data_IF_471636391698
#
_entry.id   IF_471636391698
#
_cell.length_a   1.000
_cell.length_b   1.000
_cell.length_c   1.000
_cell.angle_alpha   90.00
_cell.angle_beta   90.00
_cell.angle_gamma   90.00
#
_symmetry.space_group_name_H-M   'P 1'
#
loop_
_entity.id
_entity.type
_entity.pdbx_description
1 polymer ?
#
# COMPACT_ATOMS: atom_id res chain seq x y z
N UNK A 1 -7.68 10.22 -20.57
CA UNK A 1 -8.34 9.10 -20.82
C UNK A 1 -8.07 7.55 -20.49
N UNK A 2 -8.61 7.43 -19.50
CA UNK A 2 -8.16 5.85 -19.07
C UNK A 2 -8.25 4.93 -20.27
N UNK A 3 -6.91 4.76 -20.65
CA UNK A 3 -6.95 3.95 -22.11
C UNK A 3 -7.20 2.38 -21.28
N UNK A 4 -7.87 1.55 -22.56
CA UNK A 4 -8.19 0.02 -22.07
C UNK A 4 -7.39 -0.37 -20.80
N UNK A 5 -8.07 -0.54 -19.80
CA UNK A 5 -7.69 -1.14 -18.40
C UNK A 5 -7.10 -2.77 -19.13
N UNK A 6 -5.64 -2.87 -19.24
CA UNK A 6 -5.48 -4.48 -19.60
C UNK A 6 -6.21 -5.75 -18.76
N UNK A 7 -6.74 -6.55 -19.29
CA UNK A 7 -7.58 -7.40 -18.56
C UNK A 7 -6.26 -8.13 -17.41
N UNK A 8 -6.65 -7.85 -16.45
CA UNK A 8 -5.47 -8.59 -15.35
C UNK A 8 -5.81 -10.50 -15.71
N UNK A 9 -4.67 -10.62 -15.77
CA UNK A 9 -4.90 -12.17 -15.61
C UNK A 9 -5.59 -12.77 -15.02
N UNK A 10 -6.52 -13.86 -15.73
CA UNK A 10 -7.85 -14.60 -14.82
C UNK A 10 -6.79 -15.76 -13.98
N UNK A 11 -5.74 -15.97 -14.40
CA UNK A 11 -4.61 -17.44 -13.64
C UNK A 11 -4.70 -16.89 -12.32
N UNK A 12 -4.08 -16.19 -11.83
CA UNK A 12 -3.49 -16.38 -10.14
C UNK A 12 -4.50 -15.28 -9.67
N UNK A 13 -4.58 -15.44 -8.34
CA UNK A 13 -4.53 -14.62 -7.35
C UNK A 13 -4.58 -14.56 -6.10
N UNK A 14 -4.46 -14.34 -5.35
CA UNK A 14 -4.08 -15.10 -3.39
C UNK A 14 -5.25 -14.37 -2.61
N UNK A 15 -5.55 -15.74 -1.77
CA UNK A 15 -6.63 -15.06 -0.71
C UNK A 15 -5.84 -14.55 0.55
N UNK A 16 -7.27 -13.38 0.61
CA UNK A 16 -6.72 -12.70 1.86
C UNK A 16 -7.11 -13.83 3.06
N UNK A 17 -6.02 -13.43 3.96
CA UNK A 17 -6.25 -13.80 5.26
C UNK A 17 -6.00 -12.76 6.24
N UNK A 18 -6.42 -12.86 7.67
CA UNK A 18 -6.91 -11.54 8.49
C UNK A 18 -7.92 -11.39 9.33
N UNK A 19 -8.24 -10.94 10.00
CA UNK A 19 -9.70 -10.00 10.35
C UNK A 19 -10.60 -9.70 9.07
N UNK A 20 -12.00 -10.13 9.65
CA UNK A 20 -12.86 -10.01 8.57
C UNK A 20 -13.08 -8.62 8.54
N UNK A 21 -12.55 -7.50 9.56
CA UNK A 21 -13.00 -5.90 9.24
C UNK A 21 -11.74 -5.60 8.26
N UNK A 22 -10.21 -6.03 8.66
CA UNK A 22 -9.56 -5.83 7.47
C UNK A 22 -9.59 -6.13 5.94
N UNK A 23 -10.31 -7.58 5.55
CA UNK A 23 -10.77 -8.20 4.64
C UNK A 23 -11.95 -7.14 4.11
N UNK A 24 -13.16 -6.91 4.88
CA UNK A 24 -13.66 -5.59 4.40
C UNK A 24 -13.34 -4.64 3.56
N UNK A 25 -12.71 -4.14 4.76
CA UNK A 25 -11.59 -2.73 3.99
C UNK A 25 -10.71 -2.73 2.91
N UNK A 26 -10.10 -3.93 2.71
CA UNK A 26 -9.67 -4.44 1.09
C UNK A 26 -10.76 -4.01 0.14
N UNK A 27 -11.69 -5.19 0.57
CA UNK A 27 -12.84 -5.36 -0.63
C UNK A 27 -13.60 -3.46 -1.07
N UNK A 28 -13.82 -2.80 0.23
CA UNK A 28 -14.27 -1.34 -0.03
C UNK A 28 -13.02 -0.05 -0.65
N UNK A 29 -11.94 -1.03 -1.12
CA UNK A 29 -10.83 -0.08 -1.53
C UNK A 29 -9.83 -0.51 -2.20
N UNK A 30 -10.53 -1.57 -2.75
CA UNK A 30 -9.96 -2.28 -3.99
C UNK A 30 -10.98 -3.03 -5.10
N UNK A 31 -11.50 -2.06 -5.73
CA UNK A 31 -12.84 -2.85 -6.29
C UNK A 31 -12.48 -2.97 -7.86
N UNK A 32 -13.28 -3.62 -8.51
CA UNK A 32 -12.91 -3.67 -9.85
C UNK A 32 -13.71 -2.03 -10.57
N UNK A 33 -13.14 -1.81 -12.44
CA UNK A 33 -12.22 -2.82 -12.65
C UNK A 33 -10.67 -2.29 -12.96
N UNK A 34 -10.07 -2.19 -11.78
CA UNK A 34 -8.25 -1.69 -11.84
C UNK A 34 -7.66 -2.53 -11.64
N UNK A 35 -6.10 -2.77 -11.86
CA UNK A 35 -5.44 -3.83 -11.96
C UNK A 35 -4.92 -4.04 -10.83
N UNK A 36 -5.55 -3.47 -9.32
CA UNK A 36 -5.52 -4.06 -8.13
C UNK A 36 -6.75 -4.54 -7.44
N UNK A 37 -7.63 -5.38 -7.45
CA UNK A 37 -8.81 -5.61 -6.98
C UNK A 37 -9.27 -6.85 -6.04
N UNK A 38 -9.89 -6.97 -5.27
CA UNK A 38 -10.35 -7.91 -4.17
C UNK A 38 -11.43 -8.76 -5.26
N UNK A 39 -11.89 -9.91 -5.25
CA UNK A 39 -12.71 -10.74 -6.24
C UNK A 39 -13.21 -11.57 -5.48
N UNK A 40 -14.47 -12.28 -4.94
CA UNK A 40 -15.48 -12.94 -4.50
C UNK A 40 -15.24 -14.14 -4.83
N UNK A 41 -14.65 -15.38 -4.52
CA UNK A 41 -14.84 -16.92 -5.08
C UNK A 41 -15.60 -17.70 -4.22
N UNK A 42 -16.79 -18.38 -4.65
CA UNK A 42 -17.43 -19.07 -4.38
C UNK A 42 -16.54 -21.23 -4.99
N UNK A 43 -16.36 -21.37 -4.61
CA UNK A 43 -16.14 -23.17 -5.05
C UNK A 43 -16.93 -24.16 -3.60
N UNK A 44 -16.34 -25.38 -3.92
CA UNK A 44 -16.52 -26.33 -3.10
C UNK A 44 -15.98 -26.71 -1.71
N UNK A 45 -15.17 -25.48 -1.72
CA UNK A 45 -14.51 -25.29 -0.53
C UNK A 45 -14.99 -23.97 0.07
N UNK A 46 -15.97 -23.39 -0.47
CA UNK A 46 -16.52 -22.39 0.61
C UNK A 46 -16.27 -21.01 -0.18
N UNK A 47 -16.85 -19.78 0.55
CA UNK A 47 -16.72 -18.07 0.13
C UNK A 47 -15.54 -17.96 0.94
N UNK A 48 -14.38 -17.43 -0.29
CA UNK A 48 -13.27 -16.65 0.29
C UNK A 48 -13.34 -15.74 -0.86
N UNK A 49 -12.09 -14.42 0.16
CA UNK A 49 -11.64 -13.46 -0.62
C UNK A 49 -10.00 -13.92 -1.54
N UNK A 50 -10.28 -12.97 -2.77
CA UNK A 50 -8.99 -13.00 -3.30
C UNK A 50 -8.53 -11.72 -3.64
N UNK A 51 -7.16 -12.10 -3.70
CA UNK A 51 -6.87 -10.68 -4.30
C UNK A 51 -6.21 -10.86 -6.01
N UNK A 52 -6.90 -10.21 -6.84
CA UNK A 52 -6.75 -9.95 -8.33
C UNK A 52 -5.28 -8.88 -8.65
N UNK A 53 -4.46 -8.99 -9.24
CA UNK A 53 -3.63 -8.55 -9.33
C UNK A 53 -2.96 -8.14 -10.79
N UNK A 54 -2.82 -7.10 -11.41
CA UNK A 54 -1.84 -7.11 -13.04
C UNK A 54 -0.52 -7.60 -12.52
N UNK A 55 0.30 -7.66 -11.60
CA UNK A 55 1.20 -7.76 -10.91
C UNK A 55 1.63 -9.19 -10.81
N UNK A 56 0.42 -10.05 -11.52
CA UNK A 56 0.82 -12.02 -11.15
C UNK A 56 0.69 -12.15 -12.85
N UNK A 57 0.28 -11.50 -13.43
CA UNK A 57 0.22 -11.98 -14.83
C UNK A 57 0.93 -12.24 -15.73
N UNK A 58 2.76 -12.62 -15.65
CA UNK A 58 3.48 -12.69 -16.22
C UNK A 58 4.06 -14.19 -15.05
N UNK A 59 3.82 -13.86 -14.23
CA UNK A 59 4.28 -15.09 -13.02
C UNK A 59 3.65 -16.44 -13.52
N UNK A 60 4.90 -17.29 -13.54
CA UNK A 60 4.78 -18.89 -14.25
C UNK A 60 4.46 -19.62 -12.87
N UNK A 61 4.96 -19.04 -12.14
CA UNK A 61 5.53 -19.96 -10.50
C UNK A 61 4.65 -19.85 -9.56
N UNK A 62 4.29 -20.54 -8.85
CA UNK A 62 3.13 -20.12 -7.44
C UNK A 62 3.86 -19.84 -6.52
N UNK A 63 5.67 -19.82 -6.28
CA UNK A 63 6.41 -19.29 -5.14
C UNK A 63 6.63 -17.98 -5.93
N UNK A 64 6.80 -17.73 -6.94
CA UNK A 64 7.31 -16.34 -7.52
C UNK A 64 5.91 -15.38 -7.40
N UNK A 65 4.17 -15.66 -7.43
CA UNK A 65 3.28 -15.18 -7.05
C UNK A 65 3.24 -14.59 -5.16
N UNK A 66 3.71 -15.75 -4.94
CA UNK A 66 3.38 -15.37 -3.34
C UNK A 66 4.66 -14.70 -2.92
N UNK A 67 5.61 -14.62 -3.58
CA UNK A 67 6.41 -13.67 -3.02
C UNK A 67 6.49 -11.82 -3.37
N UNK A 68 5.82 -12.08 -4.63
CA UNK A 68 5.21 -11.00 -5.19
C UNK A 68 4.04 -10.20 -4.44
N UNK A 69 3.16 -11.04 -4.24
CA UNK A 69 2.05 -10.84 -3.34
C UNK A 69 2.52 -10.69 -1.33
N UNK A 70 3.67 -10.79 -0.90
CA UNK A 70 4.03 -10.47 0.59
C UNK A 70 4.09 -8.93 0.13
N UNK A 71 4.67 -8.52 -0.82
CA UNK A 71 5.65 -7.36 -1.35
C UNK A 71 4.04 -6.36 -1.80
N UNK A 72 3.21 -6.72 -2.31
CA UNK A 72 1.91 -6.36 -2.48
C UNK A 72 1.60 -5.92 -1.30
N UNK A 73 0.83 -6.95 -0.48
CA UNK A 73 0.63 -6.86 0.60
C UNK A 73 0.87 -6.03 1.91
N UNK A 74 2.15 -5.69 1.91
CA UNK A 74 3.02 -4.69 2.12
C UNK A 74 2.47 -3.36 1.67
N UNK A 75 2.11 -3.26 0.69
CA UNK A 75 2.44 -1.82 0.37
C UNK A 75 0.32 -1.57 0.54
N UNK A 76 -0.46 -2.77 0.61
CA UNK A 76 -1.59 -2.63 0.51
C UNK A 76 -2.23 -2.15 2.11
N UNK A 77 -1.66 -2.84 2.91
CA UNK A 77 -1.52 -2.57 4.43
C UNK A 77 -0.83 -1.10 4.68
N UNK A 78 -0.24 -0.01 3.40
CA UNK A 78 0.26 0.42 4.03
C UNK A 78 -0.57 1.76 3.81
N UNK A 79 -1.24 1.15 2.79
CA UNK A 79 -2.08 2.62 2.47
C UNK A 79 -3.58 2.40 2.74
N UNK A 80 -4.33 1.00 3.24
CA UNK A 80 -5.55 0.49 3.66
C UNK A 80 -5.39 0.77 5.32
N UNK A 81 -4.19 0.27 5.97
CA UNK A 81 -4.26 0.46 7.41
C UNK A 81 -4.42 1.73 8.15
N UNK A 82 -5.29 1.87 8.84
CA UNK A 82 -5.53 2.53 10.19
C UNK A 82 -4.66 2.57 10.91
N UNK A 83 -3.79 3.51 11.47
CA UNK A 83 -2.66 3.57 12.24
C UNK A 83 -2.70 2.87 13.45
N UNK A 84 -1.88 1.21 13.72
CA UNK A 84 -2.05 -0.07 14.25
C UNK A 84 -2.24 -0.93 13.95
N UNK A 85 -0.76 -1.71 13.97
CA UNK A 85 -0.67 -3.28 13.51
C UNK A 85 -2.45 -4.40 13.64
N UNK A 86 -3.19 -3.32 14.05
CA UNK A 86 -4.27 -3.92 14.38
C UNK A 86 -5.06 -4.72 13.35
N UNK A 87 -5.23 -4.62 12.09
CA UNK A 87 -6.05 -4.97 11.06
C UNK A 87 -5.34 -5.70 9.56
N UNK A 88 -3.90 -6.36 9.79
CA UNK A 88 -3.15 -6.67 8.85
C UNK A 88 -3.64 -7.54 7.84
N UNK A 89 -3.77 -7.56 7.09
CA UNK A 89 -4.33 -8.48 5.84
C UNK A 89 -2.83 -9.26 5.37
N UNK A 90 -3.24 -10.54 5.50
CA UNK A 90 -1.58 -11.25 4.79
C UNK A 90 -2.09 -11.83 3.96
N UNK A 91 -1.01 -12.91 3.35
CA UNK A 91 -0.88 -13.53 2.48
C UNK A 91 -1.23 -14.94 2.75
N UNK A 92 -2.77 -15.27 2.50
CA UNK A 92 -3.48 -16.66 2.53
C UNK A 92 -2.53 -17.82 1.52
N UNK A 93 -3.56 -18.63 1.09
CA UNK A 93 -3.30 -19.34 -0.06
C UNK A 93 -2.59 -18.58 -1.63
N UNK A 94 -1.99 -19.11 -2.35
CA UNK A 94 -1.83 -18.79 -3.68
C UNK A 94 -2.46 -19.49 -4.63
N UNK A 95 -3.66 -18.92 -5.74
CA UNK A 95 -5.27 -19.39 -5.60
C UNK A 95 -4.63 -19.85 -7.57
N UNK A 96 -4.47 -20.75 -7.89
CA UNK A 96 -4.54 -21.01 -9.79
C UNK A 96 -5.36 -21.27 -9.96
N UNK A 97 -6.41 -20.45 -10.90
CA UNK A 97 -7.36 -20.85 -12.11
C UNK A 97 -6.88 -21.14 -13.27
N UNK A 98 -7.29 -23.02 -13.35
CA UNK A 98 -6.95 -23.49 -14.50
C UNK A 98 -8.02 -23.44 -15.22
N UNK A 99 -7.71 -23.70 -16.78
CA UNK A 99 -8.58 -23.60 -17.82
C UNK A 99 -10.11 -24.45 -17.23
N UNK A 100 -9.78 -25.99 -17.05
CA UNK A 100 -10.63 -26.72 -16.99
C UNK A 100 -10.96 -27.66 -15.53
N UNK A 101 -10.85 -26.60 -14.81
CA UNK A 101 -10.94 -27.75 -13.43
C UNK A 101 -10.95 -26.58 -12.18
N UNK A 102 -10.80 -27.30 -11.09
CA UNK A 102 -11.56 -26.04 -9.74
C UNK A 102 -10.40 -25.47 -9.78
N UNK A 103 -10.40 -24.30 -8.75
CA UNK A 103 -8.80 -23.59 -8.83
C UNK A 103 -8.20 -24.09 -7.82
N UNK A 104 -6.75 -24.05 -7.91
CA UNK A 104 -5.86 -24.95 -6.98
C UNK A 104 -5.13 -23.78 -5.96
N UNK A 105 -5.34 -24.18 -4.80
CA UNK A 105 -4.86 -23.71 -3.80
C UNK A 105 -3.48 -24.08 -3.32
N UNK A 106 -2.33 -23.39 -3.04
CA UNK A 106 -1.18 -23.66 -2.47
C UNK A 106 -1.00 -22.71 -1.69
N UNK A 107 -0.63 -23.25 -0.58
CA UNK A 107 -0.15 -23.27 1.12
C UNK A 107 1.49 -22.73 1.04
N UNK A 108 1.84 -21.66 1.40
CA UNK A 108 2.58 -21.48 1.70
C UNK A 108 3.38 -21.39 3.10
N UNK A 109 3.86 -21.98 4.48
CA UNK A 109 4.04 -21.97 5.33
C UNK A 109 5.17 -21.24 5.98
N UNK A 110 4.93 -20.13 6.43
CA UNK A 110 6.43 -19.13 7.31
C UNK A 110 6.35 -19.26 8.51
N UNK A 111 7.32 -19.28 9.34
CA UNK A 111 7.46 -19.03 10.75
C UNK A 111 7.07 -17.86 10.96
N UNK A 112 5.85 -17.25 11.32
CA UNK A 112 5.48 -16.01 12.03
C UNK A 112 4.89 -16.11 13.33
N UNK A 113 5.19 -14.89 14.18
CA UNK A 113 5.39 -14.67 15.51
C UNK A 113 3.64 -14.27 15.56
N UNK A 114 2.65 -14.90 16.78
CA UNK A 114 1.74 -14.65 16.73
C UNK A 114 1.76 -13.22 16.62
N UNK A 115 0.48 -12.24 16.44
CA UNK A 115 -0.19 -11.11 16.29
C UNK A 115 -1.67 -10.90 16.85
N UNK A 116 -2.01 -10.34 17.84
CA UNK A 116 -3.11 -10.47 18.29
C UNK A 116 -3.97 -9.24 18.02
N UNK A 117 -5.49 -8.61 17.14
CA UNK A 117 -5.87 -7.65 17.08
C UNK A 117 -7.47 -7.27 17.95
N UNK A 118 -7.50 -6.17 17.99
CA UNK A 118 -9.00 -5.36 18.15
C UNK A 118 -9.51 -4.33 17.76
N UNK A 119 -10.91 -4.67 17.01
CA UNK A 119 -11.17 -3.73 15.47
C UNK A 119 -11.93 -2.36 16.23
N UNK A 120 -11.89 -1.51 15.49
CA UNK A 120 -13.24 -0.53 15.63
C UNK A 120 -13.88 -0.28 14.46
N UNK A 121 -15.19 -0.06 14.61
CA UNK A 121 -15.82 -0.55 13.26
C UNK A 121 -16.01 0.57 11.95
N UNK A 122 -16.50 0.54 10.87
CA UNK A 122 -16.01 0.84 9.91
C UNK A 122 -17.42 1.49 8.92
N UNK A 123 -17.87 2.86 8.75
CA UNK A 123 -19.33 3.56 8.73
C UNK A 123 -19.16 3.10 6.75
N UNK A 124 -20.32 2.65 6.23
CA UNK A 124 -21.03 2.96 5.15
C UNK A 124 -21.86 3.73 4.44
N UNK A 125 -21.63 4.66 3.26
CA UNK A 125 -22.44 5.83 2.96
C UNK A 125 -22.47 5.56 2.04
N UNK A 126 -24.02 5.29 1.30
CA UNK A 126 -24.56 5.13 -0.02
C UNK A 126 -25.37 6.49 -0.37
N UNK A 127 -25.32 7.16 -1.62
CA UNK A 127 -25.56 8.51 -2.16
C UNK A 127 -27.22 7.58 -2.76
N UNK A 128 -28.25 8.26 -2.28
CA UNK A 128 -29.63 8.03 -2.76
C UNK A 128 -29.67 9.05 -4.04
N UNK A 129 -30.33 8.84 -5.18
CA UNK A 129 -31.31 9.77 -6.51
C UNK A 129 -32.32 10.60 -5.61
N UNK A 130 -32.74 11.26 -6.19
CA UNK A 130 -34.21 11.98 -5.81
C UNK A 130 -35.25 10.79 -5.72
N UNK A 131 -35.04 9.94 -6.21
CA UNK A 131 -36.28 8.97 -6.42
C UNK A 131 -35.76 8.00 -5.68
N UNK A 132 -34.75 7.49 -4.47
CA UNK A 132 -34.46 7.20 -3.43
C UNK A 132 -33.60 5.38 -4.34
N UNK A 133 -33.44 5.46 -5.49
CA UNK A 133 -31.75 4.22 -5.99
C UNK A 133 -30.64 4.92 -5.42
N UNK A 134 -30.21 4.00 -5.51
CA UNK A 134 -28.81 4.06 -4.81
C UNK A 134 -28.00 4.63 -6.26
N UNK A 135 -27.34 5.69 -6.44
CA UNK A 135 -26.42 6.15 -7.56
C UNK A 135 -25.18 5.50 -7.07
N UNK A 136 -24.99 4.43 -7.71
CA UNK A 136 -23.69 4.30 -8.30
C UNK A 136 -22.98 4.84 -8.48
N UNK A 137 -21.70 6.05 -7.91
CA UNK A 137 -20.27 6.93 -8.98
C UNK A 137 -20.02 6.15 -9.71
N UNK A 138 -19.34 6.43 -10.64
CA UNK A 138 -18.59 6.26 -12.07
C UNK A 138 -17.47 5.79 -11.24
N UNK A 139 -17.13 4.80 -12.06
CA UNK A 139 -16.06 3.47 -10.78
C UNK A 139 -14.56 4.96 -11.10
N UNK A 140 -13.99 4.98 -9.86
CA UNK A 140 -12.98 5.89 -9.61
C UNK A 140 -11.96 5.46 -8.96
N UNK A 141 -10.55 4.98 -9.74
CA UNK A 141 -9.78 4.11 -8.74
C UNK A 141 -9.65 4.99 -7.51
N UNK A 142 -9.72 3.75 -6.27
CA UNK A 142 -9.42 4.44 -4.92
C UNK A 142 -8.07 4.81 -4.44
N UNK A 143 -7.76 5.80 -3.49
CA UNK A 143 -6.39 6.50 -2.74
C UNK A 143 -5.34 5.12 -2.83
N UNK A 144 -5.98 3.86 -2.56
CA UNK A 144 -5.27 3.16 -2.56
C UNK A 144 -4.63 1.95 -3.85
N UNK A 145 -5.30 2.46 -4.67
CA UNK A 145 -5.14 1.61 -6.08
C UNK A 145 -4.47 2.58 -7.15
N UNK A 146 -4.62 4.07 -6.76
CA UNK A 146 -3.78 5.20 -7.20
C UNK A 146 -2.05 4.92 -7.07
N UNK A 147 -2.05 4.52 -5.08
CA UNK A 147 -0.59 4.49 -5.06
C UNK A 147 -0.03 2.90 -5.24
N UNK A 148 -1.01 2.14 -5.56
CA UNK A 148 -0.49 0.40 -6.01
C UNK A 148 0.07 0.94 -7.44
N UNK A 149 -0.79 1.36 -8.25
CA UNK A 149 -0.68 1.72 -9.78
C UNK A 149 0.93 3.13 -9.85
N UNK A 150 1.14 3.30 -8.58
CA UNK A 150 2.29 4.35 -8.69
C UNK A 150 3.54 3.18 -8.46
N UNK A 151 3.42 2.41 -7.44
CA UNK A 151 4.40 1.50 -7.55
C UNK A 151 4.90 0.61 -8.72
N UNK A 152 3.89 0.21 -9.42
CA UNK A 152 3.94 -0.66 -10.73
C UNK A 152 4.51 0.29 -11.38
N UNK A 153 4.58 1.67 -11.98
CA UNK A 153 5.00 2.78 -12.59
C UNK A 153 6.23 3.38 -12.22
N UNK A 154 7.19 2.82 -10.78
CA UNK A 154 8.14 3.33 -10.20
C UNK A 154 8.83 2.78 -9.19
N UNK A 155 9.72 2.29 -9.51
CA UNK A 155 10.71 1.38 -8.29
C UNK A 155 10.79 2.07 -7.24
N UNK A 156 10.79 3.27 -6.99
CA UNK A 156 11.31 3.86 -6.36
C UNK A 156 10.18 4.35 -5.22
N UNK A 157 8.83 4.75 -5.77
CA UNK A 157 7.71 4.41 -4.90
C UNK A 157 7.17 3.50 -4.45
N UNK A 158 7.78 2.21 -5.27
CA UNK A 158 7.44 0.87 -4.51
C UNK A 158 8.63 0.54 -3.16
N UNK A 159 9.78 0.79 -3.20
CA UNK A 159 10.49 0.85 -2.15
C UNK A 159 9.95 1.02 -0.83
N UNK A 160 9.65 2.45 -1.02
CA UNK A 160 9.23 3.56 -0.50
C UNK A 160 8.00 3.09 0.35
N UNK A 161 7.03 2.16 -0.18
CA UNK A 161 5.44 1.71 -0.05
C UNK A 161 5.90 0.79 0.87
N UNK A 162 7.27 -0.02 0.51
CA UNK A 162 7.37 -1.41 1.43
C UNK A 162 7.98 -1.55 2.48
N UNK A 163 8.98 -0.23 3.04
CA UNK A 163 9.25 0.33 3.67
C UNK A 163 8.31 1.14 4.96
N UNK A 164 7.41 1.71 4.40
CA UNK A 164 6.00 2.18 5.43
C UNK A 164 4.89 1.44 5.38
N UNK A 165 5.11 0.32 5.43
CA UNK A 165 4.25 -1.08 5.56
C UNK A 165 4.26 -1.27 7.12
N UNK A 166 3.29 -2.08 7.64
CA UNK A 166 2.89 -2.03 9.39
C UNK A 166 3.16 -0.75 10.01
N UNK A 167 4.24 -1.18 11.07
CA UNK A 167 4.43 -0.36 12.48
C UNK A 167 5.93 0.09 11.90
N UNK A 168 6.64 1.22 10.67
CA UNK A 168 8.41 1.11 10.76
C UNK A 168 8.87 1.95 11.38
N UNK A 169 9.53 1.57 12.40
CA UNK A 169 10.42 2.45 13.13
C UNK A 169 11.32 3.61 12.55
N UNK A 170 12.49 3.84 12.94
CA UNK A 170 13.10 4.89 12.51
C UNK A 170 14.44 4.57 11.37
N UNK A 171 14.69 3.36 11.54
CA UNK A 171 15.58 2.70 10.26
C UNK A 171 14.61 2.98 8.82
N UNK A 172 13.15 1.97 9.23
CA UNK A 172 12.31 1.75 8.09
C UNK A 172 11.74 3.47 7.39
N UNK A 173 11.74 4.25 7.97
CA UNK A 173 11.73 5.34 7.38
C UNK A 173 12.65 6.19 7.19
N UNK A 174 13.54 6.21 7.41
CA UNK A 174 14.67 6.66 6.66
C UNK A 174 15.13 5.78 5.96
N UNK A 175 15.05 4.38 5.17
CA UNK A 175 15.46 3.70 3.96
C UNK A 175 13.90 4.84 3.09
N UNK A 176 12.83 4.84 3.44
CA UNK A 176 11.65 5.49 2.87
C UNK A 176 12.05 6.34 2.24
N UNK A 177 12.82 7.19 3.20
CA UNK A 177 13.20 8.47 2.57
C UNK A 177 14.18 8.52 1.82
N UNK A 178 15.11 7.55 2.00
CA UNK A 178 16.11 7.53 0.65
C UNK A 178 15.66 7.01 -0.48
N UNK A 179 14.67 6.10 -0.67
CA UNK A 179 13.47 5.64 -1.78
C UNK A 179 13.43 6.55 -2.10
N UNK A 180 12.99 8.01 -1.68
CA UNK A 180 11.72 8.74 -2.26
C UNK A 180 13.09 10.30 -2.42
N UNK A 181 14.16 10.12 -1.91
CA UNK A 181 15.12 11.15 -2.10
C UNK A 181 14.93 12.12 -3.70
N UNK A 182 15.11 11.44 -4.55
CA UNK A 182 15.91 11.23 -6.15
C UNK A 182 14.87 11.79 -7.38
N UNK A 183 13.40 11.56 -6.18
CA UNK A 183 12.05 12.32 -6.93
C UNK A 183 12.16 13.88 -6.34
N UNK A 184 12.55 14.18 -5.34
CA UNK A 184 12.19 15.48 -4.51
C UNK A 184 12.17 16.60 -5.48
N UNK A 185 13.75 16.53 -5.73
CA UNK A 185 13.95 17.59 -6.81
C UNK A 185 12.78 18.07 -7.74
N UNK A 186 12.29 17.21 -8.06
CA UNK A 186 11.31 17.47 -9.40
C UNK A 186 9.94 17.78 -9.09
N UNK A 187 9.28 17.74 -7.17
CA UNK A 187 8.78 18.10 -6.83
C UNK A 187 8.59 19.25 -6.09
N UNK A 188 9.73 19.79 -5.71
CA UNK A 188 9.95 20.54 -4.90
C UNK A 188 10.86 22.21 -5.46
N UNK A 189 10.80 21.85 -6.48
CA UNK A 189 11.42 23.01 -7.37
C UNK A 189 9.82 23.92 -7.84
N UNK A 190 10.02 24.89 -7.21
CA UNK A 190 9.16 26.29 -8.31
C UNK A 190 10.73 27.25 -8.45
N UNK A 191 10.27 28.24 -9.25
CA UNK A 191 11.22 29.01 -10.09
C UNK A 191 10.77 30.22 -8.47
N UNK A 192 10.21 29.95 -7.71
CA UNK A 192 10.46 30.78 -6.65
C UNK A 192 10.88 30.72 -5.23
N UNK A 193 11.47 29.85 -5.15
CA UNK A 193 11.85 28.63 -4.03
C UNK A 193 11.22 27.61 -2.58
N UNK A 194 10.27 27.97 -3.38
CA UNK A 194 8.70 27.70 -1.97
C UNK A 194 8.80 26.10 -2.54
N UNK A 195 8.42 25.25 -1.69
CA UNK A 195 8.27 23.80 -1.79
C UNK A 195 6.92 23.76 -2.21
N UNK A 196 6.55 23.18 -3.59
CA UNK A 196 5.49 22.71 -3.88
C UNK A 196 4.35 21.58 -3.17
N UNK A 197 5.76 20.79 -2.11
CA UNK A 197 4.86 19.96 -1.86
C UNK A 197 4.52 20.40 -0.18
N UNK A 198 4.74 21.45 -0.03
CA UNK A 198 3.97 21.79 1.34
C UNK A 198 4.91 21.31 2.49
N UNK A 199 5.79 20.74 2.15
CA UNK A 199 6.82 20.08 3.13
C UNK A 199 7.92 21.14 3.24
N UNK A 200 8.28 21.46 4.61
CA UNK A 200 9.61 22.33 4.84
C UNK A 200 10.83 21.32 4.76
N UNK A 201 12.04 22.28 4.07
CA UNK A 201 13.15 21.59 4.24
C UNK A 201 13.69 21.79 5.96
N UNK A 202 13.18 22.64 6.68
CA UNK A 202 13.43 22.39 8.19
C UNK A 202 12.59 20.69 8.96
N UNK A 203 11.47 20.38 8.40
CA UNK A 203 10.99 19.55 9.09
C UNK A 203 11.61 17.95 8.36
N UNK A 204 12.10 18.37 7.23
CA UNK A 204 12.94 16.80 6.26
C UNK A 204 14.20 16.98 7.02
N UNK A 205 15.16 18.30 7.77
CA UNK A 205 16.51 17.95 8.15
C UNK A 205 16.30 17.64 9.73
N UNK A 206 15.10 17.98 10.06
CA UNK A 206 15.17 17.46 11.41
C UNK A 206 14.42 15.78 11.47
N UNK A 207 14.09 15.11 10.89
CA UNK A 207 13.85 14.11 10.46
C UNK A 207 14.89 13.11 10.38
N UNK A 208 15.98 13.29 9.57
CA UNK A 208 17.00 13.13 9.01
C UNK A 208 18.14 13.13 10.21
N UNK A 209 18.14 14.06 11.13
CA UNK A 209 19.01 13.98 12.32
C UNK A 209 18.56 13.25 13.32
N UNK A 210 17.15 13.23 13.58
CA UNK A 210 17.09 12.33 14.83
C UNK A 210 16.95 10.61 14.16
N UNK A 211 16.19 10.70 12.94
CA UNK A 211 16.65 9.18 12.54
C UNK A 211 18.04 8.47 12.55
N UNK A 212 19.05 9.43 12.41
CA UNK A 212 20.28 9.39 12.22
C UNK A 212 21.06 8.98 13.85
N UNK A 213 20.15 10.24 14.35
CA UNK A 213 20.61 9.77 15.97
C UNK A 213 20.05 8.59 16.83
N UNK A 214 18.56 8.19 15.84
CA UNK A 214 18.53 7.20 16.84
C UNK A 214 19.20 5.69 16.16
N UNK A 215 19.94 5.55 14.69
CA UNK A 215 20.05 4.75 14.31
C UNK A 215 21.83 4.30 14.52
N UNK A 216 22.34 5.51 15.34
CA UNK A 216 23.72 4.93 15.59
C UNK A 216 24.03 5.27 17.20
N UNK A 217 25.13 4.69 18.02
CA UNK A 217 25.05 5.03 19.03
C UNK A 217 25.37 5.93 18.89
N UNK A 218 25.11 6.86 20.48
CA UNK A 218 25.59 8.45 20.34
C UNK A 218 26.79 8.98 20.56
N UNK A 219 26.72 9.39 19.68
CA UNK A 219 28.47 9.87 19.77
C UNK A 219 28.45 11.70 19.34
N UNK A 220 29.79 12.50 19.30
CA UNK A 220 29.53 14.05 18.96
C UNK A 220 29.03 13.87 17.34
N UNK A 221 29.09 13.00 16.69
CA UNK A 221 28.37 13.52 15.00
C UNK A 221 27.64 13.15 15.16
N UNK A 222 26.34 12.15 15.71
CA UNK A 222 25.24 11.46 15.85
C UNK A 222 24.40 12.13 17.33
N UNK A 223 24.81 13.26 17.04
CA UNK A 223 23.87 13.37 18.93
C UNK A 223 22.20 13.57 18.26
N UNK A 224 21.17 13.28 18.71
CA UNK A 224 20.12 13.70 18.48
C UNK A 224 20.00 15.09 18.82
N UNK A 225 18.69 16.33 17.65
CA UNK A 225 18.33 17.16 18.36
C UNK A 225 18.15 17.80 19.53
N UNK A 226 18.16 18.66 19.78
CA UNK A 226 17.66 19.08 21.66
C UNK A 226 16.13 18.79 21.85
N UNK A 227 15.29 19.02 20.48
CA UNK A 227 14.21 18.80 20.80
C UNK A 227 13.64 17.65 19.28
N UNK A 228 14.30 16.46 19.53
CA UNK A 228 14.02 14.86 18.70
C UNK A 228 12.63 14.93 18.01
N UNK A 229 12.23 14.99 16.98
CA UNK A 229 11.24 14.33 16.00
C UNK A 229 10.27 13.31 16.80
N UNK A 230 8.93 12.91 16.96
CA UNK A 230 8.63 11.97 17.95
C UNK A 230 8.61 11.11 17.10
N UNK A 231 8.28 10.07 17.02
CA UNK A 231 8.18 8.89 15.62
C UNK A 231 6.81 9.09 14.92
N UNK A 232 5.85 9.26 15.99
CA UNK A 232 4.01 9.28 15.20
C UNK A 232 4.47 10.41 14.22
N UNK A 233 4.94 11.46 14.50
CA UNK A 233 5.15 12.95 13.62
C UNK A 233 6.24 12.39 12.04
N UNK A 234 6.76 11.12 12.48
CA UNK A 234 7.75 11.00 11.41
C UNK A 234 7.24 10.46 10.47
N UNK A 235 6.38 9.32 11.21
CA UNK A 235 5.76 8.51 10.05
C UNK A 235 4.35 9.68 9.64
N UNK A 236 3.51 10.19 9.93
CA UNK A 236 3.00 11.25 9.45
C UNK A 236 3.32 12.17 8.12
N UNK A 237 4.89 12.20 8.56
CA UNK A 237 5.41 12.79 7.56
C UNK A 237 5.77 11.86 6.05
N UNK A 238 6.44 11.07 6.48
CA UNK A 238 6.65 10.31 5.65
C UNK A 238 5.24 9.62 4.32
N UNK A 239 4.77 9.17 4.97
CA UNK A 239 3.16 9.06 4.27
C UNK A 239 2.26 10.60 3.60
N UNK A 240 2.75 12.04 4.23
CA UNK A 240 2.63 13.20 3.07
C UNK A 240 3.41 13.15 1.98
N UNK A 241 4.64 12.91 2.40
CA UNK A 241 5.65 12.74 1.76
C UNK A 241 5.56 12.10 0.20
N UNK A 242 5.26 10.53 0.68
CA UNK A 242 5.16 9.70 -0.73
C UNK A 242 3.37 10.40 -1.13
N UNK A 243 2.86 10.03 -0.40
CA UNK A 243 1.21 10.93 -1.23
C UNK A 243 1.47 11.86 -2.33
N UNK A 244 2.72 13.04 -1.98
CA UNK A 244 2.83 14.08 -2.86
C UNK A 244 3.42 13.29 -4.23
N UNK A 245 4.60 12.70 -3.79
CA UNK A 245 5.21 11.88 -4.93
C UNK A 245 4.53 11.36 -6.24
N UNK A 246 3.16 10.50 -5.20
CA UNK A 246 2.45 9.43 -6.09
C UNK A 246 1.09 10.69 -6.77
N UNK A 247 0.97 11.71 -6.24
CA UNK A 247 0.26 12.52 -6.89
C UNK A 247 1.35 13.53 -8.58
N UNK A 248 1.67 13.59 -7.91
CA UNK A 248 2.95 14.21 -9.08
C UNK A 248 3.03 12.83 -10.31
N UNK A 249 3.47 11.22 -9.71
CA UNK A 249 3.61 10.78 -10.70
C UNK A 249 2.53 10.26 -11.39
N UNK A 250 1.18 10.08 -10.80
CA UNK A 250 0.07 9.68 -11.72
C UNK A 250 -0.25 10.65 -12.96
N UNK A 251 -0.07 12.71 -12.21
CA UNK A 251 -0.53 13.39 -13.20
C UNK A 251 0.60 13.51 -14.22
N UNK A 252 1.58 12.87 -14.61
CA UNK A 252 2.29 13.09 -15.81
C UNK A 252 2.01 11.90 -16.40
N UNK A 253 1.59 10.79 -15.67
CA UNK A 253 0.60 9.48 -16.92
C UNK A 253 -0.72 9.61 -17.28
N UNK A 254 -0.70 10.67 -16.56
CA UNK A 254 -2.28 11.09 -17.64
C UNK A 254 -2.64 12.13 -18.60
#
# INVERSE_FOLDING_TARGET
MWGQLSKVSDRWAVELNGSEVGKRKWCQKLKEPFFHYVDKIEDSHGKYLVLRSSGFDDLVDSKDVHQAAKDLFGAVNAVVGTSGSINLVTVGAVVEFVSDGPPIRKYFLEAAGITMSASLGCAEFSVKDAQGNVVEPLAKPSTAQLWLRAGDLDRDIRSAQRYLGGEPDWFELYMAHEALKEKEPRICATKSGSPKSGISQKEIRLFKRTANGARHHPNDKHRPPECPMALGEARKLMYRRISKVIDYTIKRDL
#
